data_IF_871482087489
#
_entry.id   IF_871482087489
#
_cell.length_a   1.000
_cell.length_b   1.000
_cell.length_c   1.000
_cell.angle_alpha   90.00
_cell.angle_beta   90.00
_cell.angle_gamma   90.00
#
_symmetry.space_group_name_H-M   'P 1'
#
loop_
_entity.id
_entity.type
_entity.pdbx_description
1 polymer ?
#
# COMPACT_ATOMS: atom_id res chain seq x y z
N UNK A 1 14.32 9.21 -12.92
CA UNK A 1 12.66 9.04 -12.18
C UNK A 1 11.98 8.16 -13.05
N UNK A 2 11.16 7.22 -12.49
CA UNK A 2 10.79 6.03 -13.55
C UNK A 2 9.47 7.04 -13.74
N UNK A 3 9.27 6.90 -15.20
CA UNK A 3 8.00 7.54 -15.78
C UNK A 3 6.66 6.54 -15.39
N UNK A 4 5.69 6.97 -14.67
CA UNK A 4 5.13 6.34 -14.21
C UNK A 4 3.83 6.74 -14.97
N UNK A 5 3.65 5.52 -15.87
CA UNK A 5 2.51 6.11 -17.27
C UNK A 5 1.29 5.68 -16.69
N UNK A 6 0.88 5.00 -15.50
CA UNK A 6 -0.36 5.26 -14.99
C UNK A 6 -1.46 5.77 -14.59
N UNK A 7 -2.24 6.72 -14.09
CA UNK A 7 -2.63 7.62 -13.69
C UNK A 7 -3.40 7.13 -12.46
N UNK A 8 -3.67 5.84 -11.70
CA UNK A 8 -3.47 5.34 -10.62
C UNK A 8 -2.63 5.31 -9.87
N UNK A 9 -1.46 4.67 -10.41
CA UNK A 9 0.02 4.30 -9.74
C UNK A 9 0.23 5.64 -9.28
N UNK A 10 0.31 7.05 -9.89
CA UNK A 10 0.27 7.92 -9.83
C UNK A 10 -0.09 8.59 -8.73
N UNK A 11 -1.62 8.31 -8.66
CA UNK A 11 -2.52 8.79 -7.40
C UNK A 11 -2.16 8.05 -6.24
N UNK A 12 -1.56 7.08 -6.23
CA UNK A 12 -1.24 6.08 -4.80
C UNK A 12 0.18 6.45 -4.45
N UNK A 13 1.11 6.92 -4.92
CA UNK A 13 2.37 7.17 -4.83
C UNK A 13 1.91 9.13 -4.26
N UNK A 14 1.28 9.53 -5.08
CA UNK A 14 0.99 10.65 -4.45
C UNK A 14 -0.08 10.87 -2.72
N UNK A 15 -0.75 10.03 -2.73
CA UNK A 15 -1.16 9.64 -1.24
C UNK A 15 -0.27 9.58 -0.79
N UNK A 16 0.57 8.71 -0.65
CA UNK A 16 1.59 8.23 0.07
C UNK A 16 2.74 9.30 0.47
N UNK A 17 3.37 10.70 -0.38
CA UNK A 17 3.68 11.29 -0.02
C UNK A 17 2.87 12.17 0.62
N UNK A 18 1.68 12.57 0.10
CA UNK A 18 1.14 13.40 1.46
C UNK A 18 0.50 12.93 2.80
N UNK A 19 0.50 11.75 2.94
CA UNK A 19 0.17 10.92 4.39
C UNK A 19 0.67 10.18 4.69
N UNK A 20 2.33 9.73 4.20
CA UNK A 20 3.16 9.36 4.97
C UNK A 20 2.83 7.69 4.68
N UNK A 21 3.50 6.88 5.54
CA UNK A 21 3.13 5.08 4.83
C UNK A 21 1.93 5.20 5.65
N UNK A 22 1.03 4.19 4.69
CA UNK A 22 -0.31 3.78 4.67
C UNK A 22 -0.77 2.33 4.53
N UNK A 23 -1.68 1.64 4.71
CA UNK A 23 -2.21 0.51 4.86
C UNK A 23 -2.65 0.34 3.54
N UNK A 24 -2.78 -0.70 2.98
CA UNK A 24 -3.32 -0.61 1.57
C UNK A 24 -4.83 -0.67 1.12
N UNK A 25 -5.31 -1.16 2.37
CA UNK A 25 -6.82 -0.52 3.00
C UNK A 25 -7.13 0.72 2.75
N UNK A 26 -6.47 1.68 3.54
CA UNK A 26 -6.49 3.48 3.48
C UNK A 26 -6.40 4.13 2.25
N UNK A 27 -5.36 3.03 0.80
CA UNK A 27 -4.91 3.60 -0.25
C UNK A 27 -6.54 3.46 -0.95
N UNK A 28 -6.48 2.03 -0.84
CA UNK A 28 -7.75 1.67 -1.87
C UNK A 28 -9.34 2.45 -1.13
N UNK A 29 -9.37 2.81 -0.36
CA UNK A 29 -10.72 3.33 0.19
C UNK A 29 -10.50 5.03 -0.06
N UNK A 30 -9.57 5.84 0.07
CA UNK A 30 -9.32 7.02 -0.36
C UNK A 30 -9.50 7.42 -1.87
N UNK A 31 -8.96 6.41 -2.46
CA UNK A 31 -8.38 6.34 -3.92
C UNK A 31 -9.99 5.60 -4.89
N UNK A 32 -11.11 5.67 -3.86
CA UNK A 32 -12.21 5.05 -3.98
C UNK A 32 -11.94 3.57 -5.04
N UNK A 33 -11.09 2.64 -5.04
CA UNK A 33 -10.72 1.36 -5.87
C UNK A 33 -11.16 0.22 -5.50
N UNK A 34 -11.36 -0.84 -6.00
CA UNK A 34 -11.89 -2.14 -5.60
C UNK A 34 -10.46 -2.66 -4.96
N UNK A 35 -10.55 -3.40 -3.44
CA UNK A 35 -9.26 -4.26 -3.12
C UNK A 35 -8.35 -4.19 -3.78
N UNK A 36 -9.01 -5.56 -4.87
CA UNK A 36 -7.76 -6.35 -6.12
C UNK A 36 -7.28 -5.27 -7.45
N UNK A 37 -7.84 -4.15 -7.14
CA UNK A 37 -7.38 -3.18 -8.67
C UNK A 37 -6.27 -2.60 -7.57
N UNK A 38 -6.49 -1.91 -6.38
CA UNK A 38 -5.34 -0.88 -5.84
C UNK A 38 -4.32 -2.33 -5.89
N UNK A 39 -4.67 -3.56 -5.15
CA UNK A 39 -3.14 -4.65 -4.59
C UNK A 39 -2.80 -4.72 -5.94
N UNK A 40 -3.38 -4.63 -7.13
CA UNK A 40 -2.61 -4.85 -8.39
C UNK A 40 -1.47 -3.66 -8.60
N UNK A 41 -2.04 -2.70 -8.41
CA UNK A 41 -1.20 -1.07 -9.06
C UNK A 41 -0.39 -1.27 -8.05
N UNK A 42 -0.50 -1.27 -6.35
CA UNK A 42 0.60 -1.17 -5.26
C UNK A 42 2.14 -2.30 -5.70
N UNK A 43 1.02 -3.62 -6.17
CA UNK A 43 2.01 -4.93 -6.52
C UNK A 43 3.16 -4.57 -7.96
N UNK A 44 2.28 -3.64 -8.55
CA UNK A 44 3.28 -3.01 -9.45
C UNK A 44 4.31 -2.41 -9.16
N UNK A 45 3.41 -0.84 -8.53
CA UNK A 45 4.72 -0.33 -7.90
C UNK A 45 5.98 -0.86 -6.87
N UNK A 46 5.79 -2.23 -6.27
CA UNK A 46 6.75 -2.37 -5.46
C UNK A 46 7.46 -3.33 -6.13
N UNK A 47 6.95 -4.12 -7.46
CA UNK A 47 7.79 -4.40 -8.60
C UNK A 47 8.56 -3.54 -8.89
N UNK A 48 8.26 -2.24 -9.05
CA UNK A 48 9.18 -1.45 -9.87
C UNK A 48 9.81 -0.81 -9.14
N UNK A 49 10.55 -0.67 -7.99
CA UNK A 49 10.43 -0.14 -6.71
C UNK A 49 10.50 1.19 -6.09
N UNK A 50 9.24 1.28 -6.88
CA UNK A 50 8.97 3.41 -6.47
C UNK A 50 8.54 3.27 -4.96
N UNK A 51 7.79 2.22 -4.76
CA UNK A 51 7.24 2.07 -3.15
C UNK A 51 8.17 0.95 -2.41
N UNK A 52 7.97 1.02 -0.92
CA UNK A 52 8.59 -0.01 -0.43
C UNK A 52 7.76 -0.44 0.59
N UNK A 53 7.91 -1.72 1.06
CA UNK A 53 6.91 -1.88 2.67
C UNK A 53 8.22 -1.15 3.55
N UNK A 54 7.01 -0.48 4.29
CA UNK A 54 8.05 -0.08 5.53
C UNK A 54 8.09 -1.47 6.43
N UNK A 55 9.14 -1.45 7.00
CA UNK A 55 9.50 -2.60 8.31
C UNK A 55 8.24 -2.67 9.14
N UNK A 56 7.87 -3.41 10.05
CA UNK A 56 6.09 -3.94 10.20
C UNK A 56 5.52 -3.35 11.35
N UNK A 57 4.13 -3.26 11.22
CA UNK A 57 3.34 -3.76 11.96
C UNK A 57 2.87 -5.70 11.81
N UNK A 58 4.11 -6.32 11.97
CA UNK A 58 3.31 -7.84 12.16
C UNK A 58 3.75 -8.26 13.55
N UNK A 59 2.84 -7.47 14.54
CA UNK A 59 2.85 -8.50 15.51
C UNK A 59 1.46 -9.16 16.10
N UNK A 60 1.23 -10.05 16.04
CA UNK A 60 0.36 -11.07 16.51
C UNK A 60 0.69 -11.47 17.64
N UNK A 61 0.53 -11.49 18.74
CA UNK A 61 0.58 -12.10 19.87
C UNK A 61 -0.12 -13.41 20.28
N UNK A 62 0.75 -14.61 20.80
CA UNK A 62 -0.40 -15.92 21.41
C UNK A 62 -1.26 -15.49 22.53
N UNK A 63 -2.43 -15.59 22.64
CA UNK A 63 -3.40 -15.41 23.85
C UNK A 63 -3.05 -16.52 24.51
N UNK A 64 -2.51 -16.66 25.60
CA UNK A 64 -2.41 -18.02 26.67
C UNK A 64 -2.89 -17.85 27.69
N UNK A 65 -4.66 -17.49 27.55
CA UNK A 65 -6.04 -17.86 28.47
C UNK A 65 -6.63 -18.52 27.88
N UNK A 66 -6.06 -19.46 26.53
CA UNK A 66 -6.63 -20.47 26.47
C UNK A 66 -6.02 -21.52 27.36
N UNK A 67 -6.60 -21.74 28.24
CA UNK A 67 -6.37 -23.38 28.99
C UNK A 67 -7.59 -23.76 30.30
#
# INVERSE_FOLDING_TARGET
>A
MARIKDKTEKKIVQFLDENGPSFLGEVVKELKLSYSKGLEHVTQLLSKGIIKHSDPPLQYELNSEQK
#
